data_IF_967475233471
#
_entry.id   IF_967475233471
#
_cell.length_a   1.000
_cell.length_b   1.000
_cell.length_c   1.000
_cell.angle_alpha   90.00
_cell.angle_beta   90.00
_cell.angle_gamma   90.00
#
_symmetry.space_group_name_H-M   'P 1'
#
loop_
_entity.id
_entity.type
_entity.pdbx_description
1 polymer ?
#
# COMPACT_ATOMS: atom_id res chain seq x y z
N UNK A 1 -14.84 -0.92 1.41
CA UNK A 1 -13.39 -1.20 -0.13
C UNK A 1 -12.29 -1.55 0.94
N UNK A 2 -11.89 -1.27 1.62
CA UNK A 2 -10.56 -1.10 2.40
C UNK A 2 -10.25 -2.66 2.76
N UNK A 3 -11.15 -3.05 3.39
CA UNK A 3 -10.83 -4.95 3.66
C UNK A 3 -10.62 -5.70 2.51
N UNK A 4 -11.19 -5.67 1.20
CA UNK A 4 -10.76 -6.54 0.55
C UNK A 4 -9.93 -6.21 -1.10
N UNK A 5 -9.07 -4.95 -0.68
CA UNK A 5 -8.42 -4.14 -1.87
C UNK A 5 -6.75 -5.00 -1.93
N UNK A 6 -6.36 -5.40 -0.70
CA UNK A 6 -5.35 -6.55 -0.53
C UNK A 6 -5.73 -7.59 -1.45
N UNK A 7 -6.47 -8.56 -1.19
CA UNK A 7 -7.28 -9.29 -1.99
C UNK A 7 -7.21 -9.46 -3.50
N UNK A 8 -8.10 -8.18 -4.01
CA UNK A 8 -8.56 -8.28 -5.20
C UNK A 8 -7.25 -7.29 -5.91
N UNK A 9 -6.66 -6.25 -5.45
CA UNK A 9 -6.11 -5.46 -6.25
C UNK A 9 -4.93 -6.39 -6.03
N UNK A 10 -4.08 -7.18 -5.39
CA UNK A 10 -2.59 -7.77 -5.19
C UNK A 10 -2.69 -9.19 -5.41
N UNK A 11 -3.18 -9.99 -4.53
CA UNK A 11 -3.60 -11.15 -4.49
C UNK A 11 -3.89 -11.66 -5.24
N UNK A 12 -5.16 -11.08 -6.25
CA UNK A 12 -5.77 -11.74 -6.79
C UNK A 12 -5.04 -12.04 -8.32
N UNK A 13 -4.62 -10.73 -8.70
CA UNK A 13 -3.60 -10.42 -9.84
C UNK A 13 -2.15 -11.68 -9.57
N UNK A 14 -2.05 -11.62 -9.01
CA UNK A 14 -0.28 -12.64 -8.30
C UNK A 14 -0.95 -13.60 -9.12
N UNK A 15 -2.24 -14.19 -8.26
CA UNK A 15 -2.53 -15.60 -8.67
C UNK A 15 -3.37 -15.99 -9.78
N UNK A 16 -4.11 -15.38 -10.42
CA UNK A 16 -3.77 -15.28 -12.03
C UNK A 16 -2.63 -15.31 -12.68
N UNK A 17 -1.87 -14.33 -12.56
CA UNK A 17 -0.41 -15.08 -13.38
C UNK A 17 0.49 -16.50 -12.35
N UNK A 18 0.14 -16.33 -12.17
CA UNK A 18 1.43 -17.95 -11.01
C UNK A 18 0.51 -18.55 -10.43
N UNK A 19 -0.58 -18.97 -10.04
CA UNK A 19 -1.11 -19.76 -9.60
C UNK A 19 -1.60 -21.15 -10.48
N UNK A 20 -1.35 -22.46 -10.13
CA UNK A 20 -2.43 -23.24 -11.04
C UNK A 20 -3.38 -23.14 -11.32
N UNK A 21 -4.12 -23.80 -12.17
CA UNK A 21 -5.66 -23.97 -12.54
C UNK A 21 -6.51 -24.16 -11.49
N UNK A 22 -6.45 -25.59 -10.38
CA UNK A 22 -7.10 -25.95 -8.96
C UNK A 22 -6.54 -24.61 -8.19
N UNK A 23 -5.63 -24.22 -7.85
CA UNK A 23 -5.98 -22.82 -7.33
C UNK A 23 -6.03 -22.01 -7.41
N UNK A 24 -6.59 -21.27 -9.18
CA UNK A 24 -7.25 -20.00 -9.52
C UNK A 24 -8.47 -20.48 -9.12
N UNK A 25 -8.78 -21.75 -9.67
CA UNK A 25 -10.68 -22.13 -9.37
C UNK A 25 -11.09 -22.28 -7.56
N UNK A 26 -10.09 -22.33 -6.81
CA UNK A 26 -10.28 -22.53 -5.06
C UNK A 26 -10.21 -21.23 -4.76
N UNK A 27 -9.27 -20.09 -5.07
CA UNK A 27 -9.29 -19.22 -3.85
C UNK A 27 -9.98 -17.85 -4.54
N UNK A 28 -9.68 -17.93 -6.26
CA UNK A 28 -10.51 -16.28 -6.82
C UNK A 28 -11.72 -16.16 -7.12
N UNK A 29 -12.78 -17.31 -6.98
CA UNK A 29 -14.08 -16.95 -6.91
C UNK A 29 -14.59 -16.56 -5.58
N UNK A 30 -13.79 -17.10 -4.01
CA UNK A 30 -14.35 -16.97 -2.52
C UNK A 30 -13.06 -15.32 -2.63
N UNK A 31 -12.57 -14.82 -2.91
CA UNK A 31 -12.11 -13.78 -2.96
C UNK A 31 -12.56 -12.77 -3.69
N UNK A 32 -13.14 -12.91 -4.68
CA UNK A 32 -14.07 -12.18 -5.53
C UNK A 32 -15.80 -12.03 -5.13
N UNK A 33 -16.12 -12.91 -4.25
CA UNK A 33 -16.90 -12.94 -3.41
C UNK A 33 -17.32 -11.89 -2.27
N UNK A 34 -15.87 -12.19 -1.73
CA UNK A 34 -15.49 -11.66 -0.53
C UNK A 34 -15.78 -11.90 0.66
N UNK A 35 -15.30 -13.38 0.43
CA UNK A 35 -15.88 -14.78 1.74
C UNK A 35 -14.44 -14.89 2.22
N UNK A 36 -13.13 -14.84 1.70
CA UNK A 36 -12.33 -14.73 2.24
C UNK A 36 -11.32 -13.44 2.26
N UNK A 37 -10.58 -13.16 3.05
CA UNK A 37 -10.40 -11.93 3.56
C UNK A 37 -8.08 -12.33 3.20
N UNK A 38 -7.84 -11.60 2.39
CA UNK A 38 -6.26 -11.60 2.06
C UNK A 38 -5.38 -10.75 2.69
N UNK A 39 -4.07 -10.59 3.48
CA UNK A 39 -3.22 -9.94 3.53
C UNK A 39 -1.87 -9.84 2.97
N UNK A 40 -1.26 -8.76 2.50
CA UNK A 40 0.32 -8.72 2.26
C UNK A 40 1.52 -8.59 3.44
N UNK A 41 2.05 -9.56 3.02
CA UNK A 41 3.49 -10.06 4.49
C UNK A 41 4.48 -10.11 3.70
N UNK A 42 5.15 -8.71 3.57
CA UNK A 42 6.45 -8.36 2.60
C UNK A 42 7.52 -7.69 3.92
N UNK A 43 6.91 -6.37 4.05
CA UNK A 43 8.14 -4.93 5.01
C UNK A 43 8.10 -6.91 6.01
N UNK A 44 9.72 -6.20 6.83
CA UNK A 44 10.37 -6.55 7.75
C UNK A 44 11.12 -5.51 8.55
N UNK A 45 10.85 -5.69 9.97
CA UNK A 45 11.75 -4.52 10.46
C UNK A 45 13.23 -3.91 10.06
N UNK A 46 13.66 -4.73 9.39
CA UNK A 46 14.92 -4.21 8.31
C UNK A 46 14.86 -4.34 7.30
N UNK A 47 13.45 -4.80 6.99
CA UNK A 47 13.59 -4.61 5.12
C UNK A 47 12.20 -4.06 4.98
N UNK A 48 12.75 -2.98 4.52
CA UNK A 48 11.05 -1.79 3.85
C UNK A 48 11.13 -1.02 2.26
N UNK A 49 11.15 -0.55 1.68
CA UNK A 49 12.31 -0.31 0.90
C UNK A 49 12.71 -0.99 0.13
N UNK A 50 14.59 -1.81 0.94
CA UNK A 50 14.87 -2.71 0.49
C UNK A 50 13.75 -4.20 0.57
N UNK A 51 12.93 -4.61 -0.16
CA UNK A 51 12.15 -5.39 0.29
C UNK A 51 13.40 -7.30 -0.32
N UNK A 52 14.27 -6.76 -1.35
CA UNK A 52 15.24 -8.21 -1.38
C UNK A 52 16.06 -8.50 0.05
N UNK A 53 16.23 -7.25 0.74
CA UNK A 53 17.12 -7.22 2.44
C UNK A 53 16.58 -8.17 3.29
N UNK A 54 14.80 -8.79 2.93
CA UNK A 54 14.18 -9.73 3.76
C UNK A 54 15.14 -10.78 4.87
N UNK A 55 14.47 -11.41 5.56
CA UNK A 55 15.48 -12.45 6.42
C UNK A 55 14.65 -13.40 7.12
N UNK A 56 13.64 -13.49 6.74
CA UNK A 56 12.05 -14.41 7.02
C UNK A 56 12.73 -15.78 6.55
N UNK A 57 12.75 -16.79 7.00
CA UNK A 57 13.76 -17.58 6.09
C UNK A 57 12.66 -19.08 5.65
N UNK A 58 13.02 -19.80 4.91
CA UNK A 58 11.48 -21.04 4.33
C UNK A 58 12.85 -22.60 3.71
N UNK A 59 12.83 -23.32 4.89
CA UNK A 59 13.58 -24.10 4.89
C UNK A 59 12.96 -25.27 4.14
N UNK A 60 12.96 -26.27 3.02
CA UNK A 60 12.44 -27.18 2.39
C UNK A 60 12.47 -28.20 3.25
N UNK A 61 11.40 -28.86 3.88
CA UNK A 61 10.99 -30.11 4.34
C UNK A 61 10.14 -31.33 3.20
N UNK A 62 10.87 -31.80 2.63
CA UNK A 62 10.08 -32.97 1.99
C UNK A 62 9.27 -31.91 1.05
N UNK A 63 7.85 -31.89 1.09
CA UNK A 63 6.87 -31.60 0.19
C UNK A 63 6.01 -30.30 0.62
N UNK A 64 7.24 -30.00 2.06
CA UNK A 64 6.81 -28.56 3.33
C UNK A 64 8.06 -27.66 2.88
N UNK A 65 7.63 -26.52 3.56
CA UNK A 65 8.29 -25.22 4.04
C UNK A 65 8.34 -25.12 5.18
N UNK A 66 9.62 -24.69 6.13
CA UNK A 66 9.26 -24.24 7.45
C UNK A 66 9.48 -22.95 7.16
N UNK A 67 8.68 -22.08 7.75
CA UNK A 67 8.71 -20.79 7.74
C UNK A 67 9.07 -20.36 9.11
N UNK A 68 10.04 -19.23 9.30
CA UNK A 68 10.44 -18.56 10.77
C UNK A 68 11.13 -16.95 10.10
N UNK A 69 10.51 -16.16 11.07
CA UNK A 69 11.31 -14.85 11.20
C UNK A 69 9.28 -14.08 11.22
N UNK A 70 9.86 -12.97 11.14
CA UNK A 70 8.92 -12.24 11.53
C UNK A 70 8.12 -10.97 9.94
N UNK A 71 7.08 -10.20 9.97
CA UNK A 71 6.77 -9.38 8.98
C UNK A 71 6.14 -8.45 9.61
N UNK A 72 5.89 -7.21 9.57
CA UNK A 72 5.68 -5.78 9.81
C UNK A 72 4.96 -4.92 8.95
N UNK A 73 3.69 -3.92 9.53
CA UNK A 73 3.07 -3.46 8.64
C UNK A 73 2.09 -3.88 8.21
N UNK A 74 1.73 -5.27 8.59
CA UNK A 74 1.03 -5.82 7.69
C UNK A 74 -0.59 -5.73 7.92
N UNK A 75 -1.35 -5.14 6.99
CA UNK A 75 -2.76 -4.53 7.14
C UNK A 75 -3.44 -5.45 6.90
N UNK A 76 -4.55 -5.59 8.09
CA UNK A 76 -5.42 -6.03 7.97
C UNK A 76 -5.64 -8.02 8.63
N UNK A 77 -4.11 -8.16 8.94
CA UNK A 77 -3.82 -9.65 9.44
C UNK A 77 -4.21 -9.95 10.61
N UNK A 78 -4.48 -9.28 11.35
CA UNK A 78 -5.80 -9.73 13.08
C UNK A 78 -6.94 -10.33 12.55
N UNK A 79 -7.43 -9.96 10.84
CA UNK A 79 -8.95 -10.47 10.58
C UNK A 79 -9.13 -11.37 8.88
N UNK A 80 -7.60 -11.39 8.39
CA UNK A 80 -7.12 -12.15 7.59
C UNK A 80 -7.60 -13.94 7.17
N UNK A 81 -8.05 -14.50 6.36
CA UNK A 81 -8.05 -15.66 6.16
C UNK A 81 -6.66 -16.25 5.74
N UNK A 82 -5.93 -15.50 4.63
CA UNK A 82 -4.82 -15.56 4.02
C UNK A 82 -3.89 -14.73 3.93
N UNK A 83 -2.87 -15.14 3.69
CA UNK A 83 -1.80 -14.00 3.27
C UNK A 83 -0.82 -14.25 2.30
N UNK A 84 -0.61 -13.62 1.44
CA UNK A 84 0.85 -13.58 0.61
C UNK A 84 2.09 -13.15 0.99
N UNK A 85 2.67 -14.41 0.82
CA UNK A 85 4.05 -14.28 1.61
C UNK A 85 5.41 -14.45 0.97
N UNK A 86 6.62 -13.62 1.13
CA UNK A 86 7.62 -13.53 0.37
C UNK A 86 8.94 -13.76 1.47
N UNK A 87 9.62 -14.66 0.89
CA UNK A 87 11.06 -15.53 1.84
C UNK A 87 11.86 -15.82 1.68
N UNK A 88 12.90 -15.55 2.00
CA UNK A 88 14.45 -16.14 1.78
C UNK A 88 14.53 -17.58 2.00
N UNK A 89 14.62 -18.31 0.57
CA UNK A 89 14.90 -19.80 0.63
C UNK A 89 16.58 -20.38 0.86
N UNK A 90 17.26 -19.20 -0.09
CA UNK A 90 18.87 -19.16 0.22
C UNK A 90 19.77 -17.84 0.79
N UNK A 91 19.70 -18.19 1.68
CA UNK A 91 20.76 -16.77 2.13
C UNK A 91 22.13 -16.40 1.56
N UNK A 92 22.79 -17.73 0.33
CA UNK A 92 23.96 -17.41 -0.38
C UNK A 92 23.52 -16.99 -1.80
N UNK A 93 22.71 -16.91 -1.98
CA UNK A 93 22.34 -16.35 -3.33
C UNK A 93 22.08 -15.09 -3.56
N UNK A 94 22.25 -14.22 -4.63
CA UNK A 94 22.46 -12.76 -4.76
C UNK A 94 20.68 -12.46 -4.20
N UNK A 95 20.69 -11.31 -3.90
CA UNK A 95 19.63 -10.70 -3.34
C UNK A 95 18.23 -11.33 -3.69
N UNK A 96 18.11 -11.05 -4.84
CA UNK A 96 16.52 -11.12 -5.50
C UNK A 96 16.43 -12.78 -6.00
N UNK A 97 17.78 -13.68 -6.18
CA UNK A 97 17.68 -15.29 -6.72
C UNK A 97 17.34 -16.06 -5.38
N UNK A 98 17.79 -15.32 -4.37
CA UNK A 98 17.41 -16.39 -3.34
C UNK A 98 16.06 -16.18 -2.59
N UNK A 99 14.59 -15.82 -3.35
CA UNK A 99 13.32 -15.41 -2.71
C UNK A 99 12.45 -16.45 -3.49
N UNK A 100 11.64 -17.00 -2.28
CA UNK A 100 10.13 -17.38 -2.83
C UNK A 100 9.03 -17.34 -2.26
N UNK A 101 8.24 -17.41 -3.58
CA UNK A 101 6.87 -16.38 -2.84
C UNK A 101 5.63 -17.51 -2.49
N UNK A 102 5.12 -17.63 -1.35
CA UNK A 102 4.03 -18.21 -1.27
C UNK A 102 2.69 -17.55 -0.74
N UNK A 103 1.61 -18.19 -0.84
CA UNK A 103 0.53 -17.62 0.49
C UNK A 103 0.00 -19.02 1.49
N UNK A 104 -0.56 -18.60 2.02
CA UNK A 104 -0.70 -19.66 3.19
C UNK A 104 -2.02 -19.15 4.10
N UNK A 105 -2.86 -20.08 4.76
CA UNK A 105 -3.91 -19.51 6.20
C UNK A 105 -3.13 -19.30 6.79
N UNK A 106 -3.71 -18.08 7.78
CA UNK A 106 -3.13 -16.86 8.75
C UNK A 106 -3.81 -17.69 10.13
N UNK A 107 -4.72 -18.96 9.75
CA UNK A 107 -4.38 -19.71 11.15
C UNK A 107 -3.78 -20.77 11.25
N UNK A 108 -2.68 -20.93 10.72
CA UNK A 108 -1.61 -22.13 10.84
C UNK A 108 -1.08 -21.96 11.77
N UNK A 109 -0.40 -23.01 12.71
CA UNK A 109 0.03 -23.20 13.66
C UNK A 109 1.39 -22.17 13.67
N UNK A 110 1.78 -22.34 14.64
CA UNK A 110 3.06 -21.46 14.57
C UNK A 110 3.19 -19.82 13.93
N UNK A 111 1.65 -19.34 14.14
CA UNK A 111 1.73 -17.68 13.77
C UNK A 111 1.27 -16.96 14.34
N UNK A 112 1.61 -16.17 14.95
CA UNK A 112 0.84 -15.15 15.75
C UNK A 112 1.07 -13.61 15.69
N UNK A 113 -0.10 -12.75 15.44
CA UNK A 113 -0.43 -11.36 15.08
C UNK A 113 -0.54 -10.79 15.74
N UNK A 114 0.43 -9.41 15.86
CA UNK A 114 0.23 -8.62 16.98
C UNK A 114 -0.13 -7.14 16.25
N UNK A 115 -1.85 -6.41 16.99
CA UNK A 115 -1.53 -5.03 15.98
C UNK A 115 -0.76 -3.84 17.04
N UNK A 116 -0.50 -3.55 15.86
CA UNK A 116 0.56 -2.18 15.89
C UNK A 116 -0.26 -0.97 16.14
N UNK A 117 -0.25 -0.01 17.54
CA UNK A 117 -1.30 0.48 17.84
C UNK A 117 -0.43 1.91 17.12
N UNK A 118 -1.71 2.73 16.22
CA UNK A 118 -1.33 4.00 15.64
C UNK A 118 -1.71 5.20 16.29
N UNK A 119 -1.02 6.33 15.60
CA UNK A 119 -1.11 7.68 15.96
C UNK A 119 -2.72 8.16 16.04
N UNK A 120 -3.06 7.57 14.69
CA UNK A 120 -4.35 8.02 14.35
C UNK A 120 -5.25 7.46 16.02
N UNK A 121 -4.94 6.45 16.11
CA UNK A 121 -5.51 5.81 17.62
C UNK A 121 -6.06 4.43 16.95
N UNK A 122 -6.03 3.56 15.68
CA UNK A 122 -6.63 2.29 15.01
C UNK A 122 -5.16 1.29 15.27
N UNK A 123 -5.31 0.26 14.93
CA UNK A 123 -4.82 -0.95 14.79
C UNK A 123 -4.83 -1.36 13.82
N UNK A 124 -4.66 -1.21 12.55
CA UNK A 124 -4.95 -1.35 11.36
C UNK A 124 -3.77 -2.55 10.85
N UNK A 125 -2.46 -1.76 11.09
CA UNK A 125 -1.19 -2.56 11.04
C UNK A 125 -0.77 -3.60 11.68
N UNK A 126 -0.26 -4.65 11.78
CA UNK A 126 0.43 -5.79 12.66
C UNK A 126 1.75 -6.48 12.56
N UNK A 127 2.54 -6.47 13.61
CA UNK A 127 3.54 -7.73 13.63
C UNK A 127 2.87 -8.65 12.78
N UNK A 128 3.78 -9.82 12.43
CA UNK A 128 3.43 -10.93 12.13
C UNK A 128 4.39 -11.93 12.57
N UNK A 129 4.47 -12.58 13.25
CA UNK A 129 5.34 -13.60 13.92
C UNK A 129 5.41 -15.00 13.10
N UNK A 130 6.70 -16.21 12.90
CA UNK A 130 6.59 -17.44 12.17
C UNK A 130 7.50 -18.25 13.01
N UNK A 131 6.77 -19.06 13.74
CA UNK A 131 7.73 -19.94 14.21
C UNK A 131 7.27 -21.28 14.00
N UNK A 132 8.30 -21.68 13.10
CA UNK A 132 8.16 -23.01 12.65
C UNK A 132 6.60 -23.32 11.35
N UNK A 133 6.01 -22.45 10.95
CA UNK A 133 5.33 -22.44 9.86
C UNK A 133 5.50 -23.55 9.43
N UNK A 134 4.44 -24.45 8.99
CA UNK A 134 4.63 -25.46 8.00
C UNK A 134 3.58 -24.93 6.95
N UNK A 135 4.13 -24.63 5.16
CA UNK A 135 3.23 -24.62 4.03
C UNK A 135 3.90 -25.94 3.43
N UNK A 136 2.76 -25.93 2.72
CA UNK A 136 3.00 -27.08 1.48
C UNK A 136 3.59 -26.62 0.49
N UNK A 137 4.30 -27.39 -0.13
CA UNK A 137 4.84 -26.44 -1.23
C UNK A 137 4.03 -26.29 -2.55
N UNK A 138 2.85 -27.32 -2.64
CA UNK A 138 1.56 -26.60 -3.27
C UNK A 138 0.77 -25.29 -3.19
N UNK A 139 1.02 -24.34 -2.09
CA UNK A 139 0.75 -22.77 -2.06
C UNK A 139 2.21 -22.02 -2.64
N UNK A 140 2.88 -22.52 -3.19
CA UNK A 140 4.19 -21.63 -3.51
C UNK A 140 3.60 -21.61 -4.78
N UNK A 141 4.04 -19.54 -5.01
CA UNK A 141 3.21 -19.02 -6.44
C UNK A 141 5.00 -18.80 -7.22
N UNK A 142 4.65 -19.21 -8.71
CA UNK A 142 5.95 -19.30 -9.19
C UNK A 142 6.72 -20.48 -9.26
N UNK A 143 8.19 -20.55 -9.62
CA UNK A 143 9.38 -21.36 -9.21
C UNK A 143 9.92 -21.21 -7.89
N UNK A 144 10.51 -22.02 -7.40
CA UNK A 144 11.85 -22.12 -6.44
C UNK A 144 12.61 -20.74 -6.86
N UNK A 145 12.96 -19.17 -6.27
CA UNK A 145 14.30 -18.48 -6.56
C UNK A 145 13.15 -17.60 -7.02
N UNK A 146 11.85 -17.78 -7.49
CA UNK A 146 10.63 -16.52 -8.62
C UNK A 146 10.28 -16.02 -7.54
N UNK A 147 10.62 -15.51 -6.03
CA UNK A 147 9.79 -14.73 -5.25
C UNK A 147 10.32 -12.95 -5.58
N UNK A 148 11.18 -12.60 -6.11
CA UNK A 148 11.65 -11.50 -6.47
C UNK A 148 10.31 -11.06 -7.52
N UNK A 149 10.59 -11.79 -8.98
CA UNK A 149 9.26 -11.65 -9.61
C UNK A 149 8.10 -11.49 -9.37
N UNK A 150 7.63 -12.69 -8.59
CA UNK A 150 6.40 -12.17 -7.86
C UNK A 150 5.85 -11.30 -7.16
N UNK A 151 6.43 -10.66 -6.21
CA UNK A 151 6.95 -9.83 -5.76
C UNK A 151 6.86 -8.06 -6.71
N UNK A 152 7.01 -7.99 -7.30
CA UNK A 152 7.73 -7.24 -7.94
C UNK A 152 6.24 -7.24 -9.28
N UNK A 153 5.71 -7.97 -9.24
CA UNK A 153 4.15 -8.29 -9.94
C UNK A 153 2.59 -7.67 -8.46
N UNK A 154 3.24 -8.47 -7.73
CA UNK A 154 2.51 -7.34 -6.63
C UNK A 154 2.57 -6.41 -6.16
N UNK A 155 3.61 -5.42 -6.59
CA UNK A 155 3.83 -4.19 -6.09
C UNK A 155 3.66 -3.05 -7.18
N UNK A 156 3.79 -3.50 -8.57
CA UNK A 156 2.47 -3.39 -9.80
C UNK A 156 1.47 -2.92 -9.49
N UNK A 157 0.73 -4.32 -9.03
CA UNK A 157 -0.66 -4.18 -8.49
C UNK A 157 -1.18 -3.47 -7.40
N UNK A 158 -0.77 -3.10 -6.58
CA UNK A 158 -0.50 -2.60 -5.63
C UNK A 158 -0.53 -0.55 -5.83
N UNK A 159 0.09 -0.35 -7.21
CA UNK A 159 0.14 1.02 -6.86
C UNK A 159 -0.83 1.27 -7.88
N UNK A 160 -1.68 0.13 -8.72
CA UNK A 160 -2.91 0.93 -9.20
C UNK A 160 -4.16 0.51 -8.16
N UNK A 161 -4.12 -0.15 -7.31
CA UNK A 161 -5.21 -0.65 -6.36
C UNK A 161 -5.41 0.79 -5.17
N UNK A 162 -4.04 1.61 -4.84
CA UNK A 162 -3.52 2.08 -4.09
C UNK A 162 -3.53 3.68 -4.46
N UNK A 163 -3.38 3.77 -5.54
CA UNK A 163 -3.51 5.38 -5.83
C UNK A 163 -4.26 6.70 -5.87
N UNK A 164 -5.46 5.99 -4.77
CA UNK A 164 -6.29 6.82 -4.66
C UNK A 164 -6.17 6.77 -2.89
N UNK A 165 -5.43 8.18 -2.33
CA UNK A 165 -5.34 8.08 -0.90
C UNK A 165 -6.83 8.98 -0.26
N UNK A 166 -7.65 8.01 0.31
CA UNK A 166 -8.62 8.30 1.06
C UNK A 166 -8.68 9.03 2.53
N UNK A 167 -9.27 10.00 2.26
CA UNK A 167 -9.79 10.89 3.32
C UNK A 167 -9.58 12.69 2.81
N UNK A 168 -9.70 13.65 3.28
CA UNK A 168 -10.10 15.14 3.08
C UNK A 168 -9.47 15.22 1.49
N UNK A 169 -10.46 15.85 0.61
CA UNK A 169 -9.87 16.20 -0.73
C UNK A 169 -10.26 17.70 -0.65
N UNK A 170 -9.76 18.09 -2.38
CA UNK A 170 -10.07 19.30 -2.64
C UNK A 170 -11.61 20.16 -2.45
N UNK A 171 -12.36 19.09 -2.56
CA UNK A 171 -13.93 19.94 -2.30
C UNK A 171 -14.27 20.19 -0.77
N UNK A 172 -13.67 19.00 0.02
CA UNK A 172 -13.85 19.34 1.39
C UNK A 172 -12.78 20.64 1.60
N UNK A 173 -11.68 20.57 1.07
CA UNK A 173 -11.24 22.30 1.22
C UNK A 173 -11.84 23.29 1.13
N UNK A 174 -12.48 23.10 0.13
CA UNK A 174 -13.04 24.41 -0.66
C UNK A 174 -14.22 24.09 0.30
N UNK A 175 -14.99 23.49 0.85
CA UNK A 175 -16.16 23.81 1.13
C UNK A 175 -16.08 24.14 2.76
N UNK A 176 -14.59 23.96 3.13
CA UNK A 176 -14.30 24.58 4.36
C UNK A 176 -14.04 26.16 4.18
N UNK A 177 -12.92 26.02 3.87
CA UNK A 177 -12.74 27.52 3.18
C UNK A 177 -13.93 28.45 2.58
N UNK A 178 -14.77 27.75 2.68
CA UNK A 178 -16.19 29.05 2.81
C UNK A 178 -16.66 28.73 3.72
N UNK A 179 -16.52 28.47 4.61
CA UNK A 179 -16.84 28.71 6.25
C UNK A 179 -16.77 30.03 6.79
N UNK A 180 -17.65 30.90 7.37
CA UNK A 180 -16.85 32.00 8.23
C UNK A 180 -15.77 31.35 9.27
N UNK A 181 -14.74 32.46 9.42
CA UNK A 181 -13.97 32.16 10.57
C UNK A 181 -14.46 33.05 12.00
N UNK A 182 -13.76 32.89 13.30
CA UNK A 182 -14.12 33.79 14.16
C UNK A 182 -14.39 35.20 14.06
N UNK A 183 -13.22 35.38 12.48
CA UNK A 183 -13.71 37.70 12.61
C UNK A 183 -15.14 37.52 11.74
N UNK A 184 -16.01 36.51 10.96
CA UNK A 184 -16.74 36.54 10.33
C UNK A 184 -16.49 36.29 8.90
N UNK A 185 -15.33 36.21 8.66
CA UNK A 185 -15.01 36.37 6.91
C UNK A 185 -14.12 35.04 6.89
N UNK A 186 -14.93 34.37 5.82
CA UNK A 186 -14.71 33.38 5.02
C UNK A 186 -13.22 33.09 4.09
N UNK A 187 -12.73 31.70 4.96
CA UNK A 187 -10.80 31.57 4.61
C UNK A 187 -11.12 31.96 2.86
N UNK A 188 -11.18 31.67 2.24
CA UNK A 188 -11.44 31.78 0.76
C UNK A 188 -11.24 32.83 0.42
N UNK A 189 -11.94 34.30 0.90
CA UNK A 189 -11.53 35.42 0.85
C UNK A 189 -9.60 35.82 0.93
N UNK A 190 -9.20 35.06 2.04
CA UNK A 190 -7.43 35.04 1.51
C UNK A 190 -7.04 34.48 -0.02
N UNK A 191 -5.90 35.57 -0.35
CA UNK A 191 -5.85 35.22 -1.72
C UNK A 191 -4.51 33.39 -1.40
N UNK A 192 -4.03 33.32 -0.87
CA UNK A 192 -2.87 32.11 0.13
C UNK A 192 -3.94 30.89 -0.23
N UNK A 193 -4.95 30.96 0.44
CA UNK A 193 -6.06 30.05 0.41
C UNK A 193 -6.59 29.55 -0.95
N UNK A 194 -6.92 30.57 -1.71
CA UNK A 194 -7.39 30.24 -2.87
C UNK A 194 -6.32 29.98 -3.96
N UNK A 195 -5.21 30.41 -3.68
CA UNK A 195 -3.97 29.83 -4.71
C UNK A 195 -3.77 28.09 -4.56
N UNK A 196 -3.67 28.03 -2.84
CA UNK A 196 -3.83 26.33 -2.44
C UNK A 196 -4.91 25.71 -3.02
N UNK A 197 -6.10 25.84 -2.92
CA UNK A 197 -7.26 25.49 -3.41
C UNK A 197 -7.07 25.18 -5.07
N UNK A 198 -6.12 26.01 -5.73
CA UNK A 198 -6.66 25.82 -6.96
C UNK A 198 -5.42 24.85 -7.79
N UNK A 199 -4.38 24.78 -6.95
CA UNK A 199 -3.57 24.25 -7.17
C UNK A 199 -3.51 22.73 -6.73
N UNK A 200 -4.41 22.48 -5.88
CA UNK A 200 -5.05 21.02 -5.45
C UNK A 200 -5.64 20.55 -6.26
N UNK A 201 -6.77 21.75 -6.94
CA UNK A 201 -8.09 20.94 -8.34
C UNK A 201 -6.76 21.12 -9.30
N UNK A 202 -5.89 21.65 -9.43
CA UNK A 202 -5.33 21.22 -10.93
C UNK A 202 -4.30 20.09 -10.47
N UNK A 203 -3.59 19.36 -9.76
CA UNK A 203 -3.30 18.23 -9.12
C UNK A 203 -4.05 17.48 -8.92
N UNK A 204 -5.46 17.63 -8.95
CA UNK A 204 -6.32 16.18 -8.56
C UNK A 204 -6.85 15.76 -10.31
N UNK A 205 -7.51 16.94 -11.08
CA UNK A 205 -7.15 17.13 -12.22
C UNK A 205 -6.34 15.91 -13.37
N UNK A 206 -4.83 16.58 -13.10
CA UNK A 206 -3.66 15.89 -12.97
C UNK A 206 -3.96 14.53 -13.15
N UNK A 207 -3.99 13.93 -11.89
CA UNK A 207 -4.04 12.69 -11.31
C UNK A 207 -5.33 11.44 -12.12
N UNK A 208 -6.14 12.45 -12.46
CA UNK A 208 -7.58 12.12 -12.21
C UNK A 208 -7.23 11.74 -14.04
N UNK A 209 -6.39 12.55 -14.90
CA UNK A 209 -6.49 12.15 -16.58
C UNK A 209 -5.23 11.18 -16.48
N UNK A 210 -4.16 11.35 -15.42
CA UNK A 210 -3.23 10.58 -16.05
C UNK A 210 -3.59 9.06 -15.49
N UNK A 211 -4.81 8.85 -14.36
CA UNK A 211 -5.39 7.49 -14.75
C UNK A 211 -6.18 6.82 -15.36
N UNK A 212 -7.02 7.75 -16.20
CA UNK A 212 -7.61 7.87 -17.20
C UNK A 212 -6.50 7.06 -18.56
N UNK A 213 -5.38 7.71 -18.55
CA UNK A 213 -4.65 6.98 -19.60
C UNK A 213 -3.92 5.87 -19.24
N UNK A 214 -3.86 5.75 -17.87
CA UNK A 214 -3.21 4.24 -17.89
C UNK A 214 -4.50 3.51 -18.16
N UNK A 215 -5.45 3.43 -17.73
CA UNK A 215 -6.70 2.71 -17.86
C UNK A 215 -6.81 2.58 -19.61
N UNK A 216 -6.85 3.58 -20.15
CA UNK A 216 -7.02 3.51 -21.96
C UNK A 216 -5.90 2.78 -22.11
N UNK A 217 -4.62 2.42 -21.34
CA UNK A 217 -3.38 1.84 -22.06
C UNK A 217 -3.56 0.02 -21.51
N UNK A 218 -4.05 -0.47 -20.87
CA UNK A 218 -4.75 -1.46 -19.88
C UNK A 218 -5.75 -2.24 -21.03
N UNK A 219 -6.41 -1.04 -21.19
CA UNK A 219 -8.02 -1.51 -22.38
C UNK A 219 -7.48 -2.31 -23.29
N UNK A 220 -5.98 -1.37 -24.15
CA UNK A 220 -5.62 -1.63 -25.39
C UNK A 220 -4.37 -3.11 -24.97
N UNK A 221 -4.58 -4.03 -24.34
CA UNK A 221 -3.71 -4.74 -23.39
C UNK A 221 -2.17 -4.50 -23.24
N UNK A 222 -1.83 -2.82 -22.99
CA UNK A 222 -0.58 -2.56 -23.00
C UNK A 222 -0.38 -2.91 -21.44
N UNK A 223 0.75 -2.68 -21.30
CA UNK A 223 1.42 -2.91 -19.49
C UNK A 223 1.06 -1.16 -19.28
N UNK A 224 0.98 -1.01 -18.07
CA UNK A 224 1.29 0.18 -17.00
C UNK A 224 2.50 0.43 -17.07
N UNK A 225 2.87 1.74 -17.28
CA UNK A 225 4.21 2.18 -17.36
C UNK A 225 4.53 2.58 -15.71
N UNK A 226 6.38 3.14 -15.52
CA UNK A 226 6.52 3.49 -14.59
C UNK A 226 6.04 4.88 -13.76
N UNK A 227 5.12 5.46 -14.86
CA UNK A 227 4.04 6.68 -14.99
C UNK A 227 3.32 6.48 -13.70
N UNK A 228 2.72 5.26 -13.66
CA UNK A 228 1.77 4.97 -12.47
C UNK A 228 2.67 5.76 -10.98
N UNK A 229 3.82 5.56 -10.78
CA UNK A 229 4.29 6.24 -9.46
C UNK A 229 3.97 7.77 -9.22
N UNK A 230 3.96 8.67 -10.33
CA UNK A 230 3.10 10.13 -10.08
C UNK A 230 1.80 9.86 -9.38
N UNK A 231 1.28 9.18 -9.32
CA UNK A 231 -0.30 9.40 -9.34
C UNK A 231 0.23 9.12 -7.34
N UNK A 232 0.83 7.83 -7.21
CA UNK A 232 1.12 8.11 -5.63
C UNK A 232 1.93 9.13 -5.10
N UNK A 233 3.29 9.45 -5.34
CA UNK A 233 3.61 10.30 -5.17
C UNK A 233 2.78 12.17 -4.85
N UNK A 234 1.72 12.44 -5.78
CA UNK A 234 0.92 13.78 -5.83
C UNK A 234 0.05 13.36 -4.86
N UNK A 235 -0.43 12.42 -5.11
CA UNK A 235 -2.06 12.05 -4.25
C UNK A 235 -1.17 11.96 -2.47
N UNK A 236 -0.38 11.30 -2.25
CA UNK A 236 0.11 11.42 -0.81
C UNK A 236 0.80 12.75 -0.03
N UNK A 237 1.33 13.74 -0.99
CA UNK A 237 1.58 14.99 -0.63
C UNK A 237 0.11 15.55 -0.60
N UNK A 238 -0.36 15.66 -1.77
CA UNK A 238 -1.64 17.19 -1.63
C UNK A 238 -2.48 16.33 -0.82
N UNK A 239 -2.79 14.91 -0.15
CA UNK A 239 -3.41 14.78 1.28
C UNK A 239 -2.78 15.16 2.55
N UNK A 240 -1.59 15.25 2.69
CA UNK A 240 -1.29 15.67 3.83
C UNK A 240 -0.75 17.06 3.65
N UNK A 241 -0.87 17.99 2.76
CA UNK A 241 -1.17 19.55 2.02
C UNK A 241 -2.64 20.37 3.05
N UNK A 242 -3.96 19.13 2.16
CA UNK A 242 -5.01 19.32 2.84
C UNK A 242 -5.45 19.24 3.96
N UNK A 243 -4.68 18.06 4.56
CA UNK A 243 -4.74 17.90 6.45
C UNK A 243 -4.02 18.96 6.93
N UNK A 244 -2.89 19.35 6.60
CA UNK A 244 -2.36 20.51 6.99
C UNK A 244 -2.86 22.12 7.19
N UNK A 245 -3.80 22.11 6.08
CA UNK A 245 -4.25 23.34 5.96
C UNK A 245 -5.81 23.17 6.80
N UNK A 246 -6.38 21.91 7.17
CA UNK A 246 -7.61 21.90 7.71
C UNK A 246 -7.39 22.38 9.27
N UNK A 247 -5.99 21.76 9.61
CA UNK A 247 -5.31 21.75 11.21
C UNK A 247 -5.16 23.29 11.36
N UNK A 248 -4.70 23.95 10.49
CA UNK A 248 -4.23 25.43 10.81
C UNK A 248 -5.34 26.41 10.69
N UNK A 249 -5.90 26.22 9.83
CA UNK A 249 -7.66 26.58 9.55
C UNK A 249 -8.22 26.38 11.00
N UNK A 250 -8.33 25.37 11.69
CA UNK A 250 -8.82 24.65 12.87
C UNK A 250 -8.21 25.31 14.19
N UNK A 251 -7.09 26.04 13.86
CA UNK A 251 -5.94 26.34 15.39
C UNK A 251 -5.98 25.25 16.56
N UNK A 252 -6.32 26.00 17.69
CA UNK A 252 -6.36 24.86 18.79
C UNK A 252 -7.58 23.94 18.81
N UNK A 253 -8.41 24.28 18.50
CA UNK A 253 -10.07 23.40 18.24
C UNK A 253 -9.41 22.08 17.30
N UNK A 254 -8.20 22.40 16.24
CA UNK A 254 -7.66 21.16 15.33
C UNK A 254 -7.43 19.94 16.29
N UNK A 255 -7.01 20.46 17.56
CA UNK A 255 -6.23 19.37 18.60
C UNK A 255 -7.39 18.65 19.24
N UNK A 256 -8.88 19.38 19.38
CA UNK A 256 -9.33 18.11 20.56
C UNK A 256 -10.03 17.01 19.48
N UNK A 257 -10.97 16.52 20.33
CA UNK A 257 -11.64 15.51 19.86
C UNK A 257 -12.67 15.67 19.65
N UNK A 258 -13.62 15.17 18.33
CA UNK A 258 -14.36 15.84 17.90
C UNK A 258 -15.49 14.63 17.07
N UNK A 259 -17.01 15.01 17.24
CA UNK A 259 -17.51 13.51 16.48
C UNK A 259 -17.71 14.64 15.01
N UNK A 260 -18.05 15.66 14.62
CA UNK A 260 -17.88 16.61 13.44
C UNK A 260 -17.17 15.67 12.51
N UNK A 261 -17.91 15.09 11.59
CA UNK A 261 -16.95 14.41 10.61
C UNK A 261 -15.96 15.22 9.73
N UNK A 262 -16.32 16.31 9.46
CA UNK A 262 -15.84 17.28 8.35
C UNK A 262 -14.19 17.59 9.58
N UNK A 263 -14.03 17.76 10.34
CA UNK A 263 -12.80 18.19 11.49
C UNK A 263 -12.18 16.52 11.51
N UNK A 264 -12.71 15.29 11.68
CA UNK A 264 -12.16 14.21 11.41
C UNK A 264 -11.80 13.95 10.80
N UNK A 265 -12.01 13.93 9.16
CA UNK A 265 -11.23 14.32 7.94
C UNK A 265 -10.28 14.86 7.40
N UNK A 266 -9.28 16.56 8.22
CA UNK A 266 -8.70 17.03 8.73
C UNK A 266 -7.96 16.25 9.06
N UNK A 267 -8.28 15.79 10.62
CA UNK A 267 -7.65 15.14 11.85
C UNK A 267 -6.63 14.13 11.04
N UNK A 268 -8.04 13.08 10.88
CA UNK A 268 -6.95 11.60 9.91
C UNK A 268 -6.38 11.75 8.59
N UNK A 269 -6.40 13.28 8.20
CA UNK A 269 -6.01 13.10 6.81
C UNK A 269 -3.87 13.88 7.07
N UNK A 270 -3.74 14.25 8.23
CA UNK A 270 -2.81 15.14 8.39
C UNK A 270 -2.26 14.30 9.33
N UNK A 271 -2.57 13.43 10.62
CA UNK A 271 -2.24 12.21 11.00
C UNK A 271 -1.97 10.93 9.76
N UNK A 272 -2.75 10.88 9.33
CA UNK A 272 -2.28 9.11 8.50
C UNK A 272 -1.61 9.73 7.44
N UNK A 273 -1.42 11.11 6.23
CA UNK A 273 -0.92 11.19 5.53
C UNK A 273 0.72 10.55 5.58
N UNK A 274 1.57 11.10 6.37
CA UNK A 274 2.97 10.42 6.34
C UNK A 274 3.05 9.33 6.43
N UNK A 275 2.08 8.67 6.75
CA UNK A 275 2.09 6.79 6.10
C UNK A 275 2.43 7.06 5.20
N UNK A 276 1.43 7.32 4.08
CA UNK A 276 0.84 7.06 3.22
C UNK A 276 2.72 7.60 2.02
N UNK A 277 3.26 8.44 2.44
CA UNK A 277 4.35 8.82 1.65
C UNK A 277 5.02 7.93 1.92
N UNK A 278 5.37 7.01 3.11
CA UNK A 278 6.00 5.83 2.94
C UNK A 278 5.31 4.77 2.50
N UNK A 279 3.82 4.14 2.67
CA UNK A 279 3.44 2.62 2.43
C UNK A 279 3.58 2.64 0.58
N UNK A 280 3.79 1.44 -0.02
CA UNK A 280 3.67 1.55 -1.44
C UNK A 280 4.53 2.37 -2.41
N UNK A 281 5.90 2.10 -1.56
CA UNK A 281 6.89 2.92 -1.86
C UNK A 281 7.18 4.08 -1.42
N UNK A 282 8.37 4.60 -0.91
CA UNK A 282 8.73 5.89 -0.20
C UNK A 282 8.83 6.95 -1.10
N UNK A 283 8.44 8.21 -1.38
CA UNK A 283 8.84 9.48 -2.43
C UNK A 283 9.64 9.32 -3.01
N UNK A 284 10.98 8.94 -2.41
CA UNK A 284 12.41 8.97 -2.64
C UNK A 284 12.56 7.62 -3.72
N UNK A 285 12.14 6.15 -3.75
CA UNK A 285 12.24 5.38 -4.28
C UNK A 285 11.58 5.67 -5.22
N UNK A 286 9.87 6.14 -5.72
CA UNK A 286 9.23 6.43 -6.62
C UNK A 286 9.52 7.51 -7.57
N UNK A 287 10.70 8.80 -6.69
CA UNK A 287 10.72 9.82 -7.77
C UNK A 287 12.16 9.22 -8.34
N UNK A 288 12.72 7.95 -7.66
CA UNK A 288 14.13 7.15 -8.74
C UNK A 288 12.98 6.53 -9.76
N UNK A 289 12.27 6.09 -9.68
CA UNK A 289 11.83 5.13 -10.47
C UNK A 289 11.16 6.10 -11.79
N UNK A 290 10.86 7.24 -11.33
CA UNK A 290 10.31 8.02 -12.64
C UNK A 290 11.82 8.89 -13.02
N UNK A 291 12.64 9.50 -12.59
CA UNK A 291 14.68 9.30 -12.89
C UNK A 291 14.76 8.47 -13.42
N UNK A 292 15.16 7.28 -13.67
CA UNK A 292 15.71 6.03 -14.34
C UNK A 292 14.73 5.65 -15.41
N UNK A 293 13.53 5.15 -15.08
CA UNK A 293 12.76 4.83 -16.09
C UNK A 293 11.61 5.49 -16.75
N UNK A 294 11.84 6.52 -16.61
CA UNK A 294 10.60 7.44 -17.03
C UNK A 294 11.80 8.40 -18.13
N UNK A 295 12.39 9.27 -17.18
CA UNK A 295 12.92 10.21 -17.51
C UNK A 295 14.81 9.67 -18.09
N UNK A 296 15.14 8.76 -18.14
CA UNK A 296 16.17 8.08 -18.77
C UNK A 296 17.33 8.62 -17.98
N UNK A 297 17.13 9.30 -16.85
CA UNK A 297 18.42 10.06 -16.20
C UNK A 297 19.16 8.53 -15.40
N UNK A 298 20.34 8.73 -15.35
CA UNK A 298 21.77 7.63 -14.64
C UNK A 298 21.00 7.17 -13.39
N UNK A 299 21.44 5.90 -12.99
CA UNK A 299 21.35 5.51 -11.75
C UNK A 299 22.48 6.08 -10.62
N UNK A 300 21.96 6.47 -9.66
CA UNK A 300 23.35 6.49 -8.40
C UNK A 300 24.25 5.98 -8.10
N UNK A 301 25.22 6.19 -8.09
CA UNK A 301 26.69 5.41 -7.86
C UNK A 301 26.13 4.33 -6.78
N UNK A 302 25.70 3.05 -6.32
CA UNK A 302 25.58 1.94 -5.36
C UNK A 302 26.67 1.88 -4.81
#
# INVERSE_FOLDING_TARGET
KGIFEIGLGMAGPVMMEYATDEQKARYLPAMAEGKEIWCQLFSEPSAGSDVAGLRSKAIKDGDNWIINGQKVWTSGAHFSDYGILVVRHDPNLEKHKGMTFFFLDMKSPGIEVKPIKQITGGSSFNEVYFTDVVIPDSQRLGEVGDGWKVAITTLMNERLAVGDANGADVEDAFRWAKKQDDSGEPLINNKSVRSSIADWYCEANGLKNTKLRTMSALSRGETPGPEASITKIVSANKLQNIGAFGMDSLDMAGMLKTDNPEIQSFQNAWLGAPGLRIAGGTDEILKNIIAERVLGLPQDAR
#
